data_IF_412091954485
#
_entry.id   IF_412091954485
#
_cell.length_a   1.000
_cell.length_b   1.000
_cell.length_c   1.000
_cell.angle_alpha   90.00
_cell.angle_beta   90.00
_cell.angle_gamma   90.00
#
_symmetry.space_group_name_H-M   'P 1'
#
loop_
_entity.id
_entity.type
_entity.pdbx_description
1 polymer ?
#
# COMPACT_ATOMS: atom_id res chain seq x y z
N UNK A 1 -3.15 -1.14 -0.85
CA UNK A 1 -3.09 -0.95 1.16
C UNK A 1 -3.58 0.21 1.41
N UNK A 2 -4.73 0.95 2.53
CA UNK A 2 -4.96 1.80 2.84
C UNK A 2 -5.29 1.70 4.53
N UNK A 3 -4.78 2.64 5.21
CA UNK A 3 -5.14 1.98 7.16
C UNK A 3 -5.47 3.79 7.26
N UNK A 4 -6.01 4.47 6.53
CA UNK A 4 -6.92 5.94 6.72
C UNK A 4 -8.47 5.39 6.72
N UNK A 5 -8.55 4.70 6.42
CA UNK A 5 -9.79 4.19 6.70
C UNK A 5 -10.80 4.63 7.70
N UNK A 6 -11.73 5.73 7.97
CA UNK A 6 -12.63 5.35 9.39
C UNK A 6 -14.09 5.31 9.13
N UNK A 7 -14.58 4.18 10.12
CA UNK A 7 -15.84 3.62 10.17
C UNK A 7 -16.72 5.02 10.72
N UNK A 8 -16.23 5.94 12.19
CA UNK A 8 -16.87 6.74 11.92
C UNK A 8 -17.54 8.04 11.04
N UNK A 9 -16.40 8.08 10.44
CA UNK A 9 -16.17 8.98 8.82
C UNK A 9 -17.18 8.46 7.81
N UNK A 10 -17.17 7.14 7.92
CA UNK A 10 -17.63 6.49 6.45
C UNK A 10 -16.84 6.03 5.46
N UNK A 11 -15.40 6.34 5.61
CA UNK A 11 -14.59 6.09 4.87
C UNK A 11 -13.08 6.73 4.68
N UNK A 12 -12.63 6.63 3.77
CA UNK A 12 -10.94 7.00 3.40
C UNK A 12 -10.81 8.49 4.22
N UNK A 13 -9.57 8.80 5.18
CA UNK A 13 -9.71 9.84 5.18
C UNK A 13 -8.59 10.40 4.71
N UNK A 14 -7.62 10.04 4.10
CA UNK A 14 -6.34 10.57 3.26
C UNK A 14 -5.17 10.42 4.49
N UNK A 15 -5.08 10.33 5.45
CA UNK A 15 -4.61 10.48 6.76
C UNK A 15 -4.63 9.33 7.73
N UNK A 16 -3.11 8.42 7.41
CA UNK A 16 -3.05 6.95 7.73
C UNK A 16 -2.68 7.13 9.26
N UNK A 17 -3.37 7.13 10.29
CA UNK A 17 -2.82 7.57 11.44
C UNK A 17 -3.19 6.15 12.50
N UNK A 18 -3.59 5.19 12.07
CA UNK A 18 -3.79 3.44 12.34
C UNK A 18 -2.73 3.17 13.30
N UNK A 19 -2.57 2.79 14.35
CA UNK A 19 -1.92 2.14 14.96
C UNK A 19 -1.54 0.60 15.07
N UNK A 20 -2.38 -0.04 14.20
CA UNK A 20 -2.80 -1.32 13.78
C UNK A 20 -0.98 -1.65 13.22
N UNK A 21 -0.53 -2.44 13.66
CA UNK A 21 0.86 -2.98 13.27
C UNK A 21 0.51 -4.05 11.80
N UNK A 22 1.01 -3.59 10.44
CA UNK A 22 0.88 -4.08 9.21
C UNK A 22 2.39 -4.92 9.18
N UNK A 23 2.67 -6.12 9.21
CA UNK A 23 4.03 -6.78 9.26
C UNK A 23 3.90 -7.92 8.37
N UNK A 24 5.47 -8.54 7.41
CA UNK A 24 5.26 -9.38 6.85
C UNK A 24 4.26 -9.65 5.61
N UNK A 25 4.10 -8.36 5.00
CA UNK A 25 3.12 -8.57 4.13
C UNK A 25 4.22 -9.22 2.67
N UNK A 26 3.43 -10.03 1.90
CA UNK A 26 4.67 -10.86 0.64
C UNK A 26 3.33 -10.55 -0.60
N UNK A 27 3.60 -10.02 -1.61
CA UNK A 27 2.70 -9.93 -3.08
C UNK A 27 4.25 -10.19 -4.22
N UNK A 28 3.60 -11.59 -4.56
CA UNK A 28 4.46 -12.32 -5.42
C UNK A 28 3.71 -12.40 -6.88
N UNK A 29 4.61 -12.12 -7.78
CA UNK A 29 3.82 -12.75 -9.04
C UNK A 29 2.52 -12.26 -9.94
N UNK A 30 2.59 -10.65 -9.63
CA UNK A 30 0.96 -9.87 -10.29
C UNK A 30 1.36 -9.66 -11.20
N UNK A 31 0.72 -9.95 -12.18
CA UNK A 31 0.41 -9.71 -13.64
C UNK A 31 -0.64 -8.88 -14.24
N UNK A 32 -0.83 -8.87 -15.52
CA UNK A 32 -1.88 -7.71 -15.74
C UNK A 32 -1.97 -6.19 -16.19
N UNK A 33 -3.23 -5.78 -16.27
CA UNK A 33 -3.44 -4.21 -16.29
C UNK A 33 -3.92 -3.97 -15.19
N UNK A 34 -4.03 -2.55 -14.77
CA UNK A 34 -4.47 -1.55 -13.58
C UNK A 34 -4.24 -0.78 -14.42
N UNK A 35 -5.48 0.71 -13.65
CA UNK A 35 -5.30 2.24 -14.02
C UNK A 35 -4.09 2.80 -13.11
N UNK A 36 -3.74 2.39 -11.88
CA UNK A 36 -2.86 2.56 -10.73
C UNK A 36 -1.82 1.50 -10.48
N UNK A 37 -0.84 1.57 -10.84
CA UNK A 37 0.32 0.31 -10.29
C UNK A 37 0.27 0.25 -9.08
N UNK A 38 0.47 1.08 -7.49
CA UNK A 38 0.30 1.25 -6.68
C UNK A 38 -0.71 2.02 -6.25
N UNK A 39 -1.68 1.89 -4.93
CA UNK A 39 -2.45 2.47 -4.23
C UNK A 39 -2.17 2.54 -2.75
N UNK A 40 -0.73 2.94 -2.01
CA UNK A 40 -0.36 2.78 -0.50
C UNK A 40 -0.26 4.24 0.29
N UNK A 41 -1.74 3.83 1.18
CA UNK A 41 -1.62 5.10 2.33
C UNK A 41 -1.68 4.08 3.41
N UNK A 42 -0.50 4.39 3.99
CA UNK A 42 -0.01 3.98 5.56
C UNK A 42 0.27 4.54 6.56
N UNK A 43 0.55 4.32 8.14
CA UNK A 43 1.28 4.92 8.96
C UNK A 43 2.61 4.24 8.58
N UNK A 44 3.68 4.94 8.14
CA UNK A 44 5.15 4.23 8.14
C UNK A 44 5.88 4.03 9.40
N UNK A 45 5.17 4.38 11.01
CA UNK A 45 5.51 4.04 12.07
C UNK A 45 5.09 2.18 12.27
N UNK A 46 4.40 1.51 11.24
CA UNK A 46 3.76 0.46 11.98
C UNK A 46 3.71 -0.64 10.72
N UNK A 47 4.08 -0.30 9.75
CA UNK A 47 4.66 -1.23 8.56
C UNK A 47 5.74 -1.79 8.70
N UNK A 48 6.36 -3.27 8.75
CA UNK A 48 7.25 -3.07 8.51
C UNK A 48 7.22 -4.80 7.85
N UNK A 49 8.76 -5.42 6.79
CA UNK A 49 9.00 -6.15 6.53
C UNK A 49 8.06 -6.83 5.71
N UNK A 50 7.35 -6.11 4.43
CA UNK A 50 7.04 -6.00 3.15
C UNK A 50 7.61 -6.39 2.13
N UNK A 51 7.62 -7.45 0.88
CA UNK A 51 8.48 -8.05 -0.01
C UNK A 51 7.12 -7.95 -1.08
N UNK A 52 7.85 -7.61 -1.84
CA UNK A 52 7.14 -6.93 -3.27
C UNK A 52 8.07 -7.78 -4.34
N UNK A 53 7.49 -8.77 -5.46
CA UNK A 53 8.56 -9.12 -6.04
C UNK A 53 7.87 -9.65 -7.72
N UNK A 54 8.39 -10.05 -8.66
CA UNK A 54 7.89 -10.77 -9.98
C UNK A 54 6.64 -9.34 -10.38
N UNK A 55 6.23 -8.13 -9.63
CA UNK A 55 5.28 -7.96 -10.33
C UNK A 55 5.34 -7.11 -11.95
N UNK A 56 4.47 -7.34 -12.75
CA UNK A 56 4.89 -7.12 -14.47
C UNK A 56 3.16 -6.92 -14.58
N UNK A 57 2.40 -5.39 -14.36
CA UNK A 57 1.55 -5.17 -14.37
C UNK A 57 1.56 -3.72 -15.19
N UNK A 58 0.54 -3.72 -16.29
CA UNK A 58 0.52 -2.67 -16.92
C UNK A 58 0.03 -1.28 -16.67
N UNK A 59 0.02 -0.55 -16.23
CA UNK A 59 -0.10 0.31 -15.57
C UNK A 59 -0.40 1.72 -16.54
N UNK A 60 -1.73 2.63 -16.18
CA UNK A 60 -1.71 3.93 -16.93
C UNK A 60 -1.49 5.20 -16.28
N UNK A 61 -0.99 4.42 -14.73
CA UNK A 61 -0.30 6.00 -13.94
C UNK A 61 0.05 4.69 -12.67
N UNK A 62 0.98 5.59 -12.15
CA UNK A 62 2.00 5.11 -10.94
C UNK A 62 0.76 6.14 -9.50
N UNK A 63 -0.01 5.24 -8.88
CA UNK A 63 -0.55 6.01 -8.02
C UNK A 63 -0.17 6.38 -6.67
N UNK A 64 -0.67 6.26 -5.40
CA UNK A 64 0.00 6.62 -4.53
C UNK A 64 0.99 5.92 -3.57
N UNK A 65 2.25 5.80 -3.29
CA UNK A 65 2.79 4.93 -2.49
C UNK A 65 3.43 5.87 -0.69
N UNK A 66 2.56 6.14 -0.14
CA UNK A 66 2.98 6.84 0.66
C UNK A 66 2.94 5.69 2.36
N UNK A 67 3.61 5.73 3.05
CA UNK A 67 3.90 4.91 4.15
C UNK A 67 4.47 3.25 4.30
N UNK A 68 5.05 2.83 3.20
CA UNK A 68 5.86 2.00 3.18
C UNK A 68 6.33 1.41 3.55
N UNK A 69 6.81 0.43 3.54
CA UNK A 69 8.45 0.17 4.46
C UNK A 69 9.63 0.54 3.33
N UNK A 70 10.88 0.75 3.45
CA UNK A 70 12.10 1.12 3.02
C UNK A 70 12.33 -0.38 1.94
N UNK A 71 11.86 -1.57 1.89
CA UNK A 71 12.43 -2.65 1.77
C UNK A 71 11.04 -2.74 0.02
N UNK A 72 10.31 -1.71 -0.14
CA UNK A 72 9.44 -1.97 -0.83
C UNK A 72 10.01 -0.40 -2.00
N UNK A 73 10.73 -0.79 -3.14
CA UNK A 73 10.81 0.10 -4.21
C UNK A 73 9.89 0.09 -4.62
N UNK A 74 8.88 1.24 -5.11
CA UNK A 74 7.45 1.46 -5.76
C UNK A 74 8.27 2.88 -6.99
#
# INVERSE_FOLDING_TARGET
>A
MHSDYSKSKGGYTGSATSQVQITGVTVSGLTGSATNLYDIVANPKVVSDWSFSGIKVSASANGKAVGQPNSVSV
#
